data_IF_455296203398
#
_entry.id   IF_455296203398
#
_cell.length_a   1.000
_cell.length_b   1.000
_cell.length_c   1.000
_cell.angle_alpha   90.00
_cell.angle_beta   90.00
_cell.angle_gamma   90.00
#
_symmetry.space_group_name_H-M   'P 1'
#
loop_
_entity.id
_entity.type
_entity.pdbx_description
1 polymer ?
#
# COMPACT_ATOMS: atom_id res chain seq x y z
N UNK A 1 -33.55 -17.62 -38.63
CA UNK A 1 -31.93 -16.97 -38.24
C UNK A 1 -31.23 -17.84 -37.28
N UNK A 2 -30.09 -18.24 -37.52
CA UNK A 2 -28.92 -18.46 -36.44
C UNK A 2 -29.44 -18.09 -35.13
N UNK A 3 -29.52 -19.07 -34.27
CA UNK A 3 -29.32 -17.81 -33.01
C UNK A 3 -27.62 -18.16 -32.88
N UNK A 4 -27.64 -17.01 -32.22
CA UNK A 4 -26.21 -16.49 -31.41
C UNK A 4 -26.23 -17.73 -30.15
N UNK A 5 -24.64 -18.46 -29.78
CA UNK A 5 -24.49 -18.58 -28.75
C UNK A 5 -25.15 -18.21 -27.58
N UNK A 6 -25.37 -17.14 -27.25
CA UNK A 6 -26.07 -16.39 -26.32
C UNK A 6 -27.25 -16.81 -25.94
N UNK A 7 -28.27 -16.65 -27.16
CA UNK A 7 -29.50 -17.33 -26.98
C UNK A 7 -29.53 -18.39 -26.90
N UNK A 8 -29.11 -19.39 -27.33
CA UNK A 8 -28.84 -20.45 -27.32
C UNK A 8 -28.64 -21.35 -26.15
N UNK A 9 -27.23 -20.78 -25.11
CA UNK A 9 -27.11 -20.68 -23.78
C UNK A 9 -28.62 -20.27 -23.40
N UNK A 10 -29.10 -19.42 -23.18
CA UNK A 10 -30.05 -19.37 -22.03
C UNK A 10 -31.18 -19.22 -22.43
N UNK A 11 -31.51 -19.95 -23.47
CA UNK A 11 -32.57 -21.31 -24.10
C UNK A 11 -32.26 -22.21 -22.92
N UNK A 12 -31.08 -22.95 -23.04
CA UNK A 12 -31.07 -24.46 -22.46
C UNK A 12 -30.98 -24.05 -21.23
N UNK A 13 -30.56 -22.63 -20.41
CA UNK A 13 -30.78 -22.98 -18.91
C UNK A 13 -31.99 -22.63 -18.55
N UNK A 14 -32.75 -21.70 -19.38
CA UNK A 14 -34.48 -21.25 -19.12
C UNK A 14 -35.19 -22.95 -19.22
N UNK A 15 -34.73 -23.84 -19.68
CA UNK A 15 -35.71 -25.30 -19.85
C UNK A 15 -35.29 -25.94 -18.63
N UNK A 16 -34.91 -25.82 -17.74
CA UNK A 16 -34.64 -25.98 -16.15
C UNK A 16 -34.84 -25.34 -14.95
N UNK A 17 -35.99 -25.57 -14.52
CA UNK A 17 -36.46 -24.92 -13.14
C UNK A 17 -35.87 -24.32 -12.26
N UNK A 18 -34.42 -25.52 -12.21
CA UNK A 18 -33.59 -25.00 -11.00
C UNK A 18 -33.11 -23.28 -11.30
N UNK A 19 -32.68 -22.59 -12.32
CA UNK A 19 -32.62 -21.64 -12.77
C UNK A 19 -33.50 -20.49 -13.20
N UNK A 20 -34.71 -20.66 -12.80
CA UNK A 20 -35.66 -19.68 -13.35
C UNK A 20 -36.06 -19.21 -12.06
N UNK A 21 -36.28 -18.24 -11.52
CA UNK A 21 -36.74 -16.98 -10.74
C UNK A 21 -38.45 -17.45 -10.49
N UNK A 22 -39.24 -17.11 -9.83
CA UNK A 22 -40.02 -16.63 -9.54
C UNK A 22 -40.88 -16.34 -11.42
N UNK A 23 -40.58 -14.77 -11.18
CA UNK A 23 -40.49 -13.90 -12.46
C UNK A 23 -40.10 -14.71 -13.62
N UNK A 24 -39.54 -15.67 -13.50
CA UNK A 24 -39.37 -16.33 -14.63
C UNK A 24 -37.95 -15.49 -15.88
N UNK A 25 -37.06 -14.87 -14.58
CA UNK A 25 -35.75 -14.61 -15.05
C UNK A 25 -34.71 -15.50 -14.63
N UNK A 26 -33.60 -15.67 -15.30
CA UNK A 26 -32.24 -16.69 -15.60
C UNK A 26 -31.89 -15.92 -13.85
N UNK A 27 -31.57 -17.49 -13.07
CA UNK A 27 -30.53 -17.36 -11.53
C UNK A 27 -29.13 -17.35 -11.58
N UNK A 28 -28.51 -15.97 -11.97
CA UNK A 28 -27.21 -16.28 -12.72
C UNK A 28 -26.54 -16.83 -11.38
N UNK A 29 -26.71 -16.73 -10.40
CA UNK A 29 -25.39 -17.36 -8.99
C UNK A 29 -26.09 -17.98 -9.03
N UNK A 30 -27.15 -19.18 -9.43
CA UNK A 30 -27.12 -20.48 -9.34
C UNK A 30 -26.58 -21.24 -10.52
N UNK A 31 -26.70 -20.93 -11.68
CA UNK A 31 -26.01 -21.37 -12.94
C UNK A 31 -24.44 -21.37 -12.44
N UNK A 32 -23.88 -20.49 -11.85
CA UNK A 32 -22.38 -19.69 -11.28
C UNK A 32 -22.25 -21.01 -10.58
N UNK A 33 -22.80 -20.74 -9.56
CA UNK A 33 -22.47 -21.71 -8.32
C UNK A 33 -22.94 -23.13 -8.89
N UNK A 34 -23.02 -23.67 -9.99
CA UNK A 34 -23.16 -25.08 -10.45
C UNK A 34 -21.97 -25.24 -11.30
N UNK A 35 -21.38 -23.94 -11.92
CA UNK A 35 -20.49 -23.88 -12.75
C UNK A 35 -19.15 -24.49 -11.90
N UNK A 36 -18.73 -23.45 -10.93
CA UNK A 36 -18.17 -23.89 -9.72
C UNK A 36 -17.88 -25.16 -9.44
N UNK A 37 -18.93 -25.45 -8.65
CA UNK A 37 -19.35 -26.97 -8.42
C UNK A 37 -18.88 -28.31 -9.49
N UNK A 38 -18.73 -27.92 -10.42
CA UNK A 38 -18.80 -28.90 -11.59
C UNK A 38 -20.42 -29.85 -11.59
N UNK A 39 -21.31 -29.35 -11.41
CA UNK A 39 -22.69 -29.81 -11.41
C UNK A 39 -23.09 -30.88 -12.47
N UNK A 40 -23.30 -31.66 -12.06
CA UNK A 40 -23.19 -33.06 -12.74
C UNK A 40 -24.76 -32.41 -13.89
N UNK A 41 -25.67 -32.28 -13.45
CA UNK A 41 -27.10 -31.61 -13.97
C UNK A 41 -26.67 -30.70 -15.44
N UNK A 42 -26.29 -29.81 -14.45
CA UNK A 42 -25.88 -28.61 -15.61
C UNK A 42 -25.44 -29.06 -16.48
N UNK A 43 -23.56 -30.06 -16.44
CA UNK A 43 -22.71 -30.21 -17.29
C UNK A 43 -23.45 -31.04 -18.50
N UNK A 44 -24.37 -32.40 -17.96
CA UNK A 44 -25.38 -32.86 -18.51
C UNK A 44 -25.99 -31.90 -19.31
N UNK A 45 -26.93 -31.06 -19.32
CA UNK A 45 -27.72 -30.63 -20.00
C UNK A 45 -26.62 -29.35 -20.67
N UNK A 46 -25.42 -28.76 -20.80
CA UNK A 46 -24.36 -28.08 -21.84
C UNK A 46 -24.21 -29.36 -22.75
N UNK A 47 -24.01 -30.03 -22.94
CA UNK A 47 -23.66 -31.74 -23.43
C UNK A 47 -24.97 -31.73 -24.33
N UNK A 48 -26.02 -31.90 -23.76
CA UNK A 48 -27.12 -31.72 -24.76
C UNK A 48 -27.11 -31.06 -26.20
N UNK A 49 -26.18 -29.89 -26.01
CA UNK A 49 -26.36 -29.14 -27.57
C UNK A 49 -25.36 -28.92 -28.01
N UNK A 50 -25.01 -29.27 -29.21
CA UNK A 50 -23.41 -28.83 -30.01
C UNK A 50 -22.67 -27.84 -30.28
N UNK A 51 -23.78 -26.87 -30.11
CA UNK A 51 -22.74 -25.56 -30.16
C UNK A 51 -22.22 -24.96 -28.79
N UNK A 52 -22.80 -25.56 -27.67
CA UNK A 52 -22.28 -25.28 -26.71
C UNK A 52 -21.12 -26.26 -26.24
N UNK A 53 -21.53 -27.24 -26.56
CA UNK A 53 -20.50 -28.30 -26.64
C UNK A 53 -19.19 -27.94 -27.17
N UNK A 54 -19.17 -27.58 -28.49
CA UNK A 54 -17.89 -26.90 -29.48
C UNK A 54 -17.37 -25.74 -28.91
N UNK A 55 -18.20 -24.91 -27.73
CA UNK A 55 -18.04 -23.65 -27.66
C UNK A 55 -17.02 -23.75 -26.40
N UNK A 56 -17.47 -24.62 -25.54
CA UNK A 56 -16.86 -25.11 -23.95
C UNK A 56 -16.83 -25.63 -23.17
N UNK A 57 -16.48 -27.18 -24.13
CA UNK A 57 -15.54 -27.91 -23.88
C UNK A 57 -14.68 -28.24 -24.85
N UNK A 58 -13.68 -28.94 -24.51
CA UNK A 58 -12.08 -28.95 -25.32
C UNK A 58 -12.19 -30.85 -25.39
N UNK A 59 -12.03 -31.27 -26.44
CA UNK A 59 -12.05 -32.77 -26.67
C UNK A 59 -10.17 -33.13 -26.00
N UNK A 60 -10.14 -33.58 -25.44
CA UNK A 60 -8.67 -34.47 -25.48
C UNK A 60 -8.59 -36.03 -25.16
N UNK A 61 -7.92 -36.53 -26.13
CA UNK A 61 -7.86 -37.94 -26.22
C UNK A 61 -9.46 -38.64 -25.89
N UNK A 62 -10.32 -38.17 -27.36
CA UNK A 62 -11.52 -38.49 -26.82
C UNK A 62 -12.32 -38.38 -25.53
N UNK A 63 -11.81 -37.34 -24.15
CA UNK A 63 -12.66 -36.97 -23.27
C UNK A 63 -12.71 -35.54 -23.85
N UNK A 64 -14.55 -35.55 -23.16
CA UNK A 64 -14.30 -34.05 -23.24
C UNK A 64 -14.13 -33.44 -21.85
N UNK A 65 -13.77 -32.20 -21.91
CA UNK A 65 -13.08 -31.36 -20.47
C UNK A 65 -13.91 -30.04 -20.44
N UNK A 66 -14.92 -29.76 -19.48
CA UNK A 66 -15.21 -28.70 -19.73
C UNK A 66 -14.88 -27.12 -19.22
N UNK A 67 -14.40 -26.36 -19.79
CA UNK A 67 -13.75 -24.97 -19.60
C UNK A 67 -14.41 -24.30 -18.75
N UNK A 68 -14.71 -24.72 -17.24
CA UNK A 68 -15.31 -23.55 -16.45
C UNK A 68 -15.17 -22.23 -16.53
N UNK A 69 -13.74 -22.22 -16.49
CA UNK A 69 -13.22 -20.44 -16.51
C UNK A 69 -13.80 -19.76 -17.94
N UNK A 70 -13.83 -20.32 -18.84
CA UNK A 70 -14.38 -19.69 -20.35
C UNK A 70 -16.23 -19.39 -20.54
N UNK A 71 -16.53 -20.62 -19.94
CA UNK A 71 -18.32 -20.38 -19.19
C UNK A 71 -18.62 -19.85 -18.71
N UNK A 72 -17.88 -19.68 -17.49
CA UNK A 72 -18.25 -18.58 -16.44
C UNK A 72 -17.79 -17.22 -16.49
N UNK A 73 -17.03 -16.59 -17.51
CA UNK A 73 -16.76 -15.82 -18.04
C UNK A 73 -18.16 -15.35 -19.03
N UNK A 74 -18.38 -16.26 -19.81
CA UNK A 74 -19.01 -15.91 -20.78
C UNK A 74 -20.60 -15.70 -19.97
N UNK A 75 -21.40 -16.52 -19.12
CA UNK A 75 -22.60 -16.25 -18.49
C UNK A 75 -21.95 -14.59 -17.39
N UNK A 76 -21.13 -14.33 -17.02
CA UNK A 76 -20.68 -12.82 -16.65
C UNK A 76 -20.37 -12.14 -17.30
N UNK A 77 -20.54 -12.11 -18.82
CA UNK A 77 -20.50 -11.04 -20.24
C UNK A 77 -21.63 -10.21 -20.04
N UNK A 78 -21.57 -8.73 -20.14
CA UNK A 78 -22.65 -8.00 -20.82
C UNK A 78 -23.61 -8.05 -21.81
N UNK A 79 -23.49 -8.71 -22.39
CA UNK A 79 -23.90 -9.37 -23.88
C UNK A 79 -24.99 -10.41 -23.32
N UNK A 80 -24.87 -11.31 -22.69
CA UNK A 80 -25.67 -12.46 -22.23
C UNK A 80 -26.84 -11.87 -21.59
N UNK A 81 -26.66 -10.92 -20.77
CA UNK A 81 -28.21 -9.99 -20.29
C UNK A 81 -27.46 -8.08 -20.57
N UNK A 82 -28.16 -7.41 -20.96
CA UNK A 82 -28.28 -5.63 -20.85
C UNK A 82 -28.94 -5.62 -19.67
N UNK A 83 -28.31 -4.74 -18.83
CA UNK A 83 -28.63 -4.30 -17.60
C UNK A 83 -28.02 -4.92 -16.34
N UNK A 84 -26.76 -5.75 -16.52
CA UNK A 84 -25.79 -5.92 -15.43
C UNK A 84 -24.87 -4.51 -15.62
N UNK A 85 -24.72 -3.32 -14.81
CA UNK A 85 -24.20 -1.76 -15.02
C UNK A 85 -22.60 -2.36 -14.27
N UNK A 86 -22.27 -3.49 -14.27
CA UNK A 86 -21.04 -3.98 -13.95
C UNK A 86 -21.01 -5.25 -13.77
N UNK A 87 -19.87 -6.43 -14.44
CA UNK A 87 -19.29 -7.46 -13.46
C UNK A 87 -19.14 -7.61 -11.88
N UNK A 88 -19.15 -6.63 -11.49
CA UNK A 88 -18.74 -6.91 -10.05
C UNK A 88 -20.05 -6.87 -8.71
N UNK A 89 -20.04 -7.58 -7.96
CA UNK A 89 -20.96 -7.36 -6.87
C UNK A 89 -20.75 -5.86 -6.26
N UNK A 90 -21.88 -5.80 -6.08
CA UNK A 90 -22.03 -4.22 -5.06
C UNK A 90 -21.06 -3.64 -4.74
N UNK A 91 -19.98 -3.23 -5.03
CA UNK A 91 -18.92 -3.05 -4.41
C UNK A 91 -17.75 -1.72 -4.86
N UNK A 92 -17.74 -0.96 -4.88
CA UNK A 92 -16.83 0.10 -5.64
C UNK A 92 -15.43 -0.21 -5.39
N UNK A 93 -14.79 -0.25 -5.86
CA UNK A 93 -12.64 -0.94 -6.26
C UNK A 93 -12.27 -0.85 -7.52
N UNK A 94 -10.96 -0.32 -7.46
CA UNK A 94 -10.00 -0.42 -8.13
C UNK A 94 -9.92 -2.18 -8.66
N UNK A 95 -9.92 -2.21 -10.02
CA UNK A 95 -9.36 -3.86 -10.68
C UNK A 95 -8.13 -3.77 -12.07
N UNK A 96 -7.44 -4.91 -11.53
CA UNK A 96 -6.97 -5.38 -12.76
C UNK A 96 -7.37 -6.63 -13.10
N UNK A 97 -7.24 -7.06 -15.00
CA UNK A 97 -7.78 -7.82 -15.76
C UNK A 97 -9.17 -8.41 -15.19
N UNK A 98 -9.88 -7.53 -14.28
CA UNK A 98 -11.26 -8.23 -14.04
C UNK A 98 -11.35 -8.89 -12.70
N UNK A 99 -10.45 -8.86 -11.76
CA UNK A 99 -10.46 -9.29 -10.29
C UNK A 99 -10.01 -7.43 -9.45
N UNK A 100 -10.74 -7.54 -8.57
CA UNK A 100 -10.57 -6.48 -7.55
C UNK A 100 -8.52 -6.46 -7.07
N UNK A 101 -8.43 -5.39 -6.66
CA UNK A 101 -7.03 -5.07 -6.03
C UNK A 101 -6.94 -5.76 -5.00
N UNK A 102 -8.10 -5.60 -4.20
CA UNK A 102 -8.04 -6.33 -2.80
C UNK A 102 -8.12 -7.87 -2.42
N UNK A 103 -8.18 -8.72 -3.54
CA UNK A 103 -8.30 -9.39 -4.08
C UNK A 103 -6.81 -10.50 -4.09
N UNK A 104 -6.01 -9.12 -5.05
CA UNK A 104 -4.42 -9.91 -5.88
C UNK A 104 -3.53 -9.41 -4.97
N UNK A 105 -2.66 -10.13 -4.92
CA UNK A 105 -1.59 -10.02 -4.19
C UNK A 105 -0.64 -9.42 -4.93
N UNK A 106 -0.39 -9.34 -6.35
CA UNK A 106 0.18 -8.60 -6.96
C UNK A 106 0.58 -7.46 -7.67
N UNK A 107 -0.41 -6.41 -6.90
CA UNK A 107 -0.45 -4.97 -6.77
C UNK A 107 -0.15 -4.57 -5.49
N UNK A 108 1.42 -4.31 -5.39
CA UNK A 108 1.66 -3.10 -4.42
C UNK A 108 1.20 -1.67 -4.40
N UNK A 109 0.58 -0.87 -3.19
CA UNK A 109 0.65 0.45 -3.39
C UNK A 109 2.48 1.18 -3.01
N UNK A 110 2.90 1.06 -3.91
CA UNK A 110 4.17 1.75 -3.53
C UNK A 110 4.10 3.45 -3.55
N UNK A 111 4.72 3.72 -2.67
CA UNK A 111 4.91 5.14 -2.39
C UNK A 111 5.99 5.76 -2.17
N UNK A 112 6.35 6.64 -3.65
CA UNK A 112 7.86 7.10 -3.42
C UNK A 112 8.49 7.53 -1.95
N UNK A 113 9.53 7.54 -1.80
CA UNK A 113 10.14 7.55 -0.66
C UNK A 113 10.00 6.27 0.67
N UNK A 114 8.95 5.86 0.77
CA UNK A 114 8.89 5.00 1.84
C UNK A 114 9.61 4.13 2.42
N UNK A 115 10.85 4.07 1.54
CA UNK A 115 11.48 3.17 2.12
C UNK A 115 13.06 4.28 1.77
N UNK A 116 13.46 5.42 2.41
CA UNK A 116 13.88 6.14 2.71
C UNK A 116 14.27 6.84 3.93
N UNK A 117 15.47 7.37 4.51
CA UNK A 117 15.95 7.78 5.49
C UNK A 117 16.05 9.28 5.10
N UNK A 118 15.29 10.17 5.42
CA UNK A 118 15.59 11.79 5.27
C UNK A 118 16.46 12.42 6.68
N UNK A 119 18.09 13.10 5.84
CA UNK A 119 18.79 13.45 7.01
C UNK A 119 18.06 14.94 7.75
N UNK A 120 17.59 15.53 6.57
CA UNK A 120 17.34 16.96 7.31
C UNK A 120 18.08 18.05 7.40
N UNK A 121 18.67 18.79 6.21
CA UNK A 121 19.64 19.63 6.19
C UNK A 121 19.75 21.01 6.52
N UNK A 122 18.38 21.48 6.93
CA UNK A 122 18.25 22.95 6.97
C UNK A 122 18.98 23.73 8.45
N UNK A 123 19.89 24.77 7.92
CA UNK A 123 21.06 25.02 9.24
C UNK A 123 20.83 26.61 9.57
N UNK A 124 19.34 27.20 8.38
CA UNK A 124 19.14 28.72 8.50
C UNK A 124 17.75 28.66 7.46
N UNK A 125 17.10 29.35 7.69
CA UNK A 125 15.78 29.36 7.57
C UNK A 125 15.86 29.41 5.73
N UNK A 126 16.74 30.22 4.99
CA UNK A 126 16.78 30.84 3.77
C UNK A 126 17.55 30.26 2.86
N UNK A 127 18.13 28.58 3.65
CA UNK A 127 18.61 28.87 2.45
C UNK A 127 17.64 27.22 1.79
N UNK A 128 17.53 27.56 0.52
CA UNK A 128 17.18 26.36 -0.74
C UNK A 128 18.16 25.07 -0.68
N UNK A 129 18.30 23.67 -0.26
CA UNK A 129 19.11 22.55 -0.18
C UNK A 129 18.37 21.83 -0.70
N UNK A 130 18.85 21.15 -2.03
CA UNK A 130 17.89 19.89 -2.22
C UNK A 130 18.28 18.61 -0.97
N UNK A 131 17.34 18.39 -0.80
CA UNK A 131 17.32 17.26 0.45
C UNK A 131 17.48 15.69 -0.23
N UNK A 132 18.26 15.05 0.84
CA UNK A 132 18.72 14.11 0.32
C UNK A 132 18.19 12.85 0.98
N UNK A 133 17.34 11.89 0.15
CA UNK A 133 16.65 10.68 0.72
C UNK A 133 17.47 9.68 0.72
N UNK A 134 17.77 9.01 1.34
CA UNK A 134 18.55 8.05 0.92
C UNK A 134 17.54 6.61 1.32
N UNK A 135 17.75 5.53 0.43
CA UNK A 135 17.26 4.43 0.11
C UNK A 135 18.01 3.58 0.92
N UNK A 136 16.55 3.46 1.97
CA UNK A 136 17.56 1.76 3.06
C UNK A 136 18.28 0.78 2.31
N UNK A 137 18.06 0.51 1.12
CA UNK A 137 18.29 -0.58 0.90
C UNK A 137 19.57 -0.11 -0.05
N UNK A 138 19.39 0.97 -0.94
CA UNK A 138 20.61 1.62 -2.13
C UNK A 138 21.55 2.17 -1.11
N UNK A 139 21.11 2.81 -0.04
CA UNK A 139 22.18 3.91 0.65
C UNK A 139 22.55 3.24 2.08
N UNK A 140 22.42 1.96 2.16
CA UNK A 140 22.78 1.55 3.53
C UNK A 140 24.08 1.49 4.16
N UNK A 141 25.37 1.75 3.33
CA UNK A 141 26.33 2.29 3.60
C UNK A 141 26.25 3.69 4.26
N UNK A 142 25.95 4.64 3.66
CA UNK A 142 25.94 6.21 4.37
C UNK A 142 25.05 6.11 5.30
N UNK A 143 23.74 5.75 5.44
CA UNK A 143 22.74 5.14 6.30
C UNK A 143 23.39 4.79 7.53
N UNK A 144 24.43 3.77 7.21
CA UNK A 144 24.57 3.02 8.75
C UNK A 144 26.01 3.89 9.49
N UNK A 145 27.10 4.74 8.60
CA UNK A 145 27.71 5.94 8.80
C UNK A 145 27.19 6.73 9.50
N UNK A 146 26.11 7.35 8.93
CA UNK A 146 24.92 8.59 9.59
C UNK A 146 25.07 8.34 10.47
N UNK A 147 23.79 7.26 11.01
CA UNK A 147 23.50 6.70 11.87
C UNK A 147 24.34 6.16 13.28
N UNK A 148 25.74 5.92 12.97
CA UNK A 148 27.06 5.45 13.54
C UNK A 148 26.99 6.26 14.71
N UNK A 149 26.76 5.98 16.20
CA UNK A 149 27.41 6.65 17.65
C UNK A 149 28.61 7.75 17.32
N UNK A 150 28.20 9.01 17.03
CA UNK A 150 29.31 10.34 16.74
C UNK A 150 29.91 10.41 18.30
N UNK A 151 31.53 11.07 18.07
CA UNK A 151 32.27 11.45 19.09
C UNK A 151 31.60 13.07 19.59
N UNK A 152 31.02 13.16 20.98
CA UNK A 152 30.68 14.81 20.76
C UNK A 152 31.66 15.35 21.04
N UNK A 153 32.06 16.69 20.80
CA UNK A 153 33.59 17.44 20.64
C UNK A 153 33.21 19.41 21.70
N UNK A 154 33.96 19.40 21.83
CA UNK A 154 33.99 20.70 22.20
C UNK A 154 32.68 21.22 23.34
N UNK A 155 33.13 20.31 23.99
CA UNK A 155 32.08 20.26 25.46
C UNK A 155 32.77 21.98 26.03
N UNK A 156 31.20 22.48 26.63
CA UNK A 156 31.98 23.73 26.63
C UNK A 156 30.37 23.99 28.70
N UNK A 157 30.79 23.78 29.43
CA UNK A 157 30.04 23.99 31.11
C UNK A 157 30.14 25.36 30.78
N UNK A 158 28.58 26.17 30.95
CA UNK A 158 27.95 27.29 31.68
C UNK A 158 27.35 27.31 33.03
N UNK A 159 28.10 27.93 33.77
CA UNK A 159 27.98 28.69 35.08
C UNK A 159 28.01 30.24 35.54
N UNK A 160 27.16 30.60 36.18
CA UNK A 160 27.18 31.65 37.04
C UNK A 160 28.24 33.08 37.01
N UNK A 161 29.55 32.33 36.88
CA UNK A 161 30.79 32.31 37.45
C UNK A 161 31.46 32.71 35.28
N UNK A 162 30.86 32.29 34.55
CA UNK A 162 31.77 32.12 33.09
C UNK A 162 30.99 30.57 32.53
N UNK A 163 32.41 30.34 31.44
CA UNK A 163 32.23 29.55 30.76
C UNK A 163 33.35 28.83 30.76
N UNK A 164 33.42 27.28 30.99
CA UNK A 164 34.49 26.20 31.05
C UNK A 164 34.72 25.68 29.40
N UNK A 165 35.37 25.30 29.11
CA UNK A 165 35.91 24.77 27.82
C UNK A 165 37.03 23.64 27.53
N UNK A 166 36.54 22.69 27.17
CA UNK A 166 37.54 21.04 27.46
C UNK A 166 37.14 20.37 28.01
N UNK A 167 36.07 20.44 28.86
CA UNK A 167 35.96 19.75 30.00
C UNK A 167 34.80 18.37 29.51
N UNK A 168 34.92 17.99 30.76
CA UNK A 168 34.35 16.66 30.67
C UNK A 168 33.14 16.23 31.10
N UNK A 169 32.13 15.52 30.65
CA UNK A 169 30.67 15.95 31.17
C UNK A 169 30.39 14.48 31.56
N UNK A 170 29.33 13.99 32.55
CA UNK A 170 28.75 12.75 33.06
C UNK A 170 27.34 13.13 32.48
N UNK A 171 26.52 12.03 33.50
CA UNK A 171 25.47 11.61 33.45
C UNK A 171 24.56 12.23 33.97
N UNK A 172 24.89 13.00 35.28
CA UNK A 172 24.04 13.83 35.91
C UNK A 172 24.29 15.27 35.56
N UNK A 173 24.89 15.78 34.35
CA UNK A 173 24.79 17.26 33.69
C UNK A 173 23.86 17.39 32.70
N UNK A 174 23.49 18.45 32.87
CA UNK A 174 22.19 18.92 31.69
C UNK A 174 23.15 19.30 30.36
N UNK A 175 22.34 18.74 29.73
CA UNK A 175 23.08 18.63 28.35
C UNK A 175 22.36 19.66 27.23
N UNK A 176 23.04 20.40 26.10
CA UNK A 176 22.97 21.27 25.32
C UNK A 176 23.27 20.36 23.86
N UNK A 177 22.62 19.88 23.03
CA UNK A 177 23.50 19.43 21.61
C UNK A 177 23.30 19.96 20.71
N UNK A 178 24.26 20.69 20.32
CA UNK A 178 24.33 21.34 18.96
C UNK A 178 24.57 20.62 17.64
N UNK A 179 23.30 20.42 16.79
CA UNK A 179 23.52 19.42 15.40
C UNK A 179 22.17 19.28 15.08
N UNK A 180 22.72 18.05 13.44
CA UNK A 180 21.59 17.19 13.25
C UNK A 180 21.06 16.57 14.69
N UNK A 181 19.48 16.86 14.61
CA UNK A 181 18.31 15.97 15.65
C UNK A 181 18.55 14.56 15.07
N UNK A 182 18.73 14.18 14.40
CA UNK A 182 18.54 12.49 13.41
C UNK A 182 20.24 12.02 14.32
N UNK A 183 21.26 12.85 13.88
CA UNK A 183 22.25 12.14 13.98
C UNK A 183 22.66 12.39 15.48
N UNK A 184 21.95 13.29 16.29
CA UNK A 184 22.46 13.62 17.70
C UNK A 184 21.25 12.57 18.27
N UNK A 185 20.18 12.11 18.36
CA UNK A 185 19.53 11.07 18.74
C UNK A 185 20.20 10.05 18.28
N UNK A 186 20.39 9.19 17.30
CA UNK A 186 21.26 8.04 17.27
C UNK A 186 22.69 8.23 18.04
N UNK A 187 22.94 8.88 18.17
CA UNK A 187 24.68 8.61 18.97
C UNK A 187 24.14 8.62 20.94
N UNK A 188 23.33 9.42 20.63
CA UNK A 188 22.97 9.44 22.30
C UNK A 188 21.77 7.95 22.61
N UNK A 189 21.03 7.13 21.48
CA UNK A 189 20.91 6.14 22.18
C UNK A 189 21.78 5.26 22.52
N UNK A 190 22.87 4.92 22.57
CA UNK A 190 24.02 3.88 23.12
C UNK A 190 23.96 4.17 24.53
N UNK A 191 23.52 5.81 25.15
CA UNK A 191 23.73 6.30 26.63
C UNK A 191 22.61 6.00 27.29
N UNK A 192 21.70 6.49 26.43
CA UNK A 192 20.32 6.90 26.92
C UNK A 192 19.02 6.43 26.95
N UNK A 193 18.95 5.12 26.03
CA UNK A 193 17.82 4.10 25.98
C UNK A 193 17.36 3.63 27.65
N UNK A 194 16.09 3.52 27.44
CA UNK A 194 15.28 3.43 28.58
C UNK A 194 15.73 4.58 29.42
N UNK A 195 16.53 5.08 29.99
CA UNK A 195 16.41 6.36 31.27
C UNK A 195 15.55 7.20 30.86
N UNK A 196 14.95 7.76 29.44
CA UNK A 196 14.24 9.28 28.88
C UNK A 196 12.80 8.89 29.71
N UNK A 197 12.74 9.94 31.00
CA UNK A 197 11.40 9.71 31.22
C UNK A 197 10.25 10.44 30.30
N UNK A 198 10.80 11.29 29.85
CA UNK A 198 9.82 12.37 29.14
C UNK A 198 10.52 13.19 27.59
N UNK A 199 9.81 13.03 26.71
CA UNK A 199 10.02 14.23 25.76
C UNK A 199 9.19 14.49 25.63
N UNK A 200 9.50 16.14 25.36
CA UNK A 200 8.89 17.19 25.17
C UNK A 200 9.33 17.67 23.64
N UNK A 201 8.65 17.80 22.39
CA UNK A 201 8.80 18.19 21.16
C UNK A 201 7.70 19.47 20.46
N UNK A 202 8.69 20.44 20.08
CA UNK A 202 7.62 21.31 18.76
C UNK A 202 8.54 21.15 17.55
N UNK A 203 8.00 20.14 16.87
CA UNK A 203 7.91 20.31 15.67
C UNK A 203 7.57 21.20 14.59
N UNK A 204 8.05 21.40 13.81
CA UNK A 204 7.22 22.47 12.64
C UNK A 204 6.37 21.56 12.26
N UNK A 205 5.22 22.60 11.97
CA UNK A 205 3.41 21.93 11.46
C UNK A 205 3.83 22.23 10.50
N UNK A 206 2.45 21.19 9.70
CA UNK A 206 2.24 20.93 8.67
C UNK A 206 0.70 21.66 8.14
N UNK A 207 0.97 22.63 7.62
CA UNK A 207 -0.41 23.23 7.19
C UNK A 207 -0.81 22.30 5.66
N UNK A 208 -2.29 22.83 5.66
CA UNK A 208 -2.68 22.01 4.45
C UNK A 208 -3.21 23.44 3.01
N UNK A 209 -2.82 24.61 3.75
CA UNK A 209 -2.42 26.09 2.75
C UNK A 209 -1.28 26.90 3.42
N UNK A 210 -0.55 27.16 2.30
CA UNK A 210 0.82 28.03 2.64
C UNK A 210 0.45 29.44 3.16
N UNK A 211 0.93 29.74 4.35
CA UNK A 211 1.05 31.00 4.87
C UNK A 211 2.58 31.40 4.65
N UNK A 212 1.98 32.77 4.88
CA UNK A 212 3.40 33.80 4.93
C UNK A 212 4.65 33.46 5.68
N UNK A 213 3.74 32.97 6.99
CA UNK A 213 5.06 33.03 8.04
C UNK A 213 5.93 31.26 7.90
N UNK A 214 5.41 30.38 6.96
CA UNK A 214 5.91 29.16 6.75
C UNK A 214 7.58 29.53 6.50
N UNK A 215 8.01 29.42 7.96
CA UNK A 215 9.61 29.50 8.25
C UNK A 215 10.62 28.33 7.89
N UNK A 216 9.48 27.32 7.65
CA UNK A 216 9.98 25.78 6.44
C UNK A 216 9.49 25.75 5.14
N UNK A 217 10.70 26.35 4.71
CA UNK A 217 10.57 26.59 3.21
C UNK A 217 11.28 25.63 2.52
N UNK A 218 10.81 24.34 2.70
CA UNK A 218 11.23 22.99 2.04
C UNK A 218 10.18 22.95 0.97
N UNK A 219 11.32 22.58 0.01
CA UNK A 219 10.79 22.83 -1.82
C UNK A 219 8.86 22.64 -2.20
N UNK A 220 8.52 23.59 -2.18
CA UNK A 220 7.17 23.41 -2.00
C UNK A 220 6.07 22.76 -3.15
N UNK A 221 7.09 21.43 -3.85
CA UNK A 221 6.34 20.18 -4.65
C UNK A 221 5.81 19.23 -3.85
N UNK A 222 7.09 19.46 -2.41
CA UNK A 222 6.50 17.82 -1.61
C UNK A 222 5.62 18.17 -0.37
N UNK A 223 4.55 16.91 -0.68
CA UNK A 223 3.29 16.63 0.13
C UNK A 223 3.48 16.09 1.41
N UNK A 224 2.41 16.13 2.24
CA UNK A 224 2.71 15.72 3.54
C UNK A 224 3.94 14.62 3.78
N UNK A 225 3.93 13.44 2.82
CA UNK A 225 4.75 12.39 2.90
C UNK A 225 5.79 12.83 2.94
N UNK A 226 6.59 13.70 2.71
CA UNK A 226 8.31 14.55 3.42
C UNK A 226 8.07 14.79 4.74
N UNK A 227 7.47 15.19 5.16
CA UNK A 227 6.93 15.38 6.76
C UNK A 227 7.12 14.54 7.70
N UNK A 228 6.06 13.74 6.84
CA UNK A 228 5.66 12.40 7.42
C UNK A 228 7.40 11.54 7.79
N UNK A 229 7.85 11.26 6.72
CA UNK A 229 9.35 10.61 6.73
C UNK A 229 9.99 11.41 7.66
N UNK A 230 10.35 12.63 7.61
CA UNK A 230 11.43 13.82 8.46
C UNK A 230 10.55 13.25 10.09
N UNK A 231 9.61 13.15 10.34
CA UNK A 231 9.06 12.93 11.58
C UNK A 231 9.18 11.27 12.00
N UNK A 232 8.85 10.38 11.08
CA UNK A 232 8.71 9.13 11.56
C UNK A 232 10.27 9.08 11.78
N UNK A 233 11.36 8.93 11.13
CA UNK A 233 13.31 8.47 11.42
C UNK A 233 13.51 9.62 12.56
N UNK A 234 12.82 10.24 13.38
CA UNK A 234 13.31 11.28 14.16
C UNK A 234 12.35 10.29 15.30
N UNK A 235 11.42 10.08 15.57
CA UNK A 235 10.21 9.43 16.57
C UNK A 235 10.38 7.79 16.42
N UNK A 236 11.15 7.17 15.27
CA UNK A 236 11.12 5.80 15.33
C UNK A 236 12.59 5.67 16.29
N UNK A 237 13.28 6.56 16.14
CA UNK A 237 14.63 6.44 17.32
C UNK A 237 14.62 6.62 18.51
N UNK A 238 13.54 7.69 18.72
CA UNK A 238 13.07 8.40 19.93
C UNK A 238 12.34 7.28 20.68
N UNK A 239 11.84 6.54 20.15
CA UNK A 239 10.44 5.92 20.70
C UNK A 239 11.12 4.43 20.75
N UNK A 240 12.13 4.04 20.11
CA UNK A 240 12.46 2.33 20.96
C UNK A 240 12.10 1.74 22.15
N UNK A 241 10.64 1.17 22.49
CA UNK A 241 10.43 0.37 23.41
C UNK A 241 11.23 -0.59 22.93
N UNK A 242 11.52 -1.35 23.69
CA UNK A 242 11.81 -2.74 23.65
C UNK A 242 10.68 -3.68 24.37
#
# INVERSE_FOLDING_TARGET
MNKNIFQTTKEILMNNPKYISEDNKLLKAKVYSDVMTMNKDLLSLLLSNNDIKQRFFIEINGTLIFDKQKFAWFIDSKEFLPNSYTRYTNKIGLTHNGEFLSKTNDVVLDFPYKDCLLEGGQSKDDQKRDEIFYNEIIASDEINQMLAPKVLSNAKRYTKDGVQENISFDENDNLIIKGNNLIALASLLKRYEGKVKCIYIDPPYYFNSTREEDTFLYNSNFKLSTWLNFMKNRLDKGGQKS
#
